data_IF_534053490824
#
_entry.id   IF_534053490824
#
_cell.length_a   1.000
_cell.length_b   1.000
_cell.length_c   1.000
_cell.angle_alpha   90.00
_cell.angle_beta   90.00
_cell.angle_gamma   90.00
#
_symmetry.space_group_name_H-M   'P 1'
#
loop_
_entity.id
_entity.type
_entity.pdbx_description
1 polymer ?
#
# COMPACT_ATOMS: atom_id res chain seq x y z
N UNK A 1 21.41 29.96 19.26
CA UNK A 1 21.84 31.18 20.04
C UNK A 1 22.22 32.01 18.32
N UNK A 2 21.11 33.15 18.20
CA UNK A 2 21.16 33.97 16.88
C UNK A 2 22.31 34.95 17.57
N UNK A 3 23.13 35.40 17.31
CA UNK A 3 24.47 36.56 17.46
C UNK A 3 23.62 37.77 16.14
N UNK A 4 23.31 38.73 17.34
CA UNK A 4 23.10 40.04 16.48
C UNK A 4 23.70 40.83 15.65
N UNK A 5 24.23 40.65 14.87
CA UNK A 5 24.85 41.00 13.77
C UNK A 5 24.51 41.90 12.91
N UNK A 6 24.28 42.99 13.54
CA UNK A 6 23.95 44.39 12.54
C UNK A 6 24.82 45.98 12.54
N UNK A 7 26.13 45.14 12.61
CA UNK A 7 27.29 45.89 12.94
C UNK A 7 27.46 45.89 11.01
N UNK A 8 27.31 46.68 10.60
CA UNK A 8 27.60 47.09 9.26
C UNK A 8 28.92 47.10 9.47
N UNK A 9 29.40 45.98 9.10
CA UNK A 9 31.22 45.77 8.99
C UNK A 9 32.05 46.68 8.07
N UNK A 10 31.63 47.33 7.33
CA UNK A 10 31.65 48.59 6.19
C UNK A 10 32.74 49.55 7.45
N UNK A 11 31.97 49.77 8.41
CA UNK A 11 32.48 51.17 9.31
C UNK A 11 33.83 50.34 9.89
N UNK A 12 34.25 48.81 10.36
CA UNK A 12 35.22 48.55 11.01
C UNK A 12 36.02 48.52 10.35
N UNK A 13 35.80 48.01 8.91
CA UNK A 13 36.98 47.90 7.43
C UNK A 13 37.28 49.18 6.96
N UNK A 14 36.30 50.12 6.92
CA UNK A 14 36.77 51.24 7.17
C UNK A 14 37.82 52.27 7.96
N UNK A 15 37.82 51.89 8.84
CA UNK A 15 38.82 52.30 10.09
C UNK A 15 40.43 51.55 9.72
N UNK A 16 40.33 50.34 9.85
CA UNK A 16 41.21 49.44 10.31
C UNK A 16 41.98 49.54 8.75
N UNK A 17 41.40 49.22 7.73
CA UNK A 17 42.38 49.02 6.43
C UNK A 17 43.03 50.19 5.69
N UNK A 18 42.54 51.87 6.50
CA UNK A 18 43.53 52.86 6.24
C UNK A 18 44.98 52.95 6.83
N UNK A 19 44.99 52.29 7.96
CA UNK A 19 45.61 52.15 8.95
C UNK A 19 47.02 50.95 8.56
N UNK A 20 46.44 50.28 8.02
CA UNK A 20 47.28 49.38 6.90
C UNK A 20 48.08 49.83 6.01
N UNK A 21 47.25 50.58 5.56
CA UNK A 21 47.85 51.43 3.97
C UNK A 21 48.55 52.53 4.51
N UNK A 22 49.06 53.05 5.49
CA UNK A 22 49.83 54.03 6.23
C UNK A 22 50.65 52.94 7.01
N UNK A 23 50.61 51.68 7.28
CA UNK A 23 52.49 51.03 7.95
C UNK A 23 52.96 50.82 6.49
N UNK A 24 52.22 50.36 5.23
CA UNK A 24 52.68 49.77 3.98
C UNK A 24 53.59 51.22 3.47
N UNK A 25 53.38 52.94 3.54
CA UNK A 25 53.86 53.58 2.55
C UNK A 25 55.17 53.93 3.99
N UNK A 26 55.43 53.25 4.89
CA UNK A 26 56.48 53.81 5.75
C UNK A 26 57.57 52.63 5.12
N UNK A 27 58.42 53.34 3.94
CA UNK A 27 59.38 52.67 3.51
C UNK A 27 59.58 53.07 1.72
N UNK A 28 58.70 53.23 1.14
CA UNK A 28 58.75 53.91 -0.09
C UNK A 28 59.55 55.32 -0.84
N UNK A 29 59.71 56.61 0.17
CA UNK A 29 60.18 57.52 -0.19
C UNK A 29 59.82 58.38 -0.52
N UNK A 30 58.80 58.60 -0.91
CA UNK A 30 57.34 59.39 -1.69
C UNK A 30 57.11 60.57 -0.87
N UNK A 31 58.31 62.06 -0.86
CA UNK A 31 57.48 62.95 0.08
C UNK A 31 56.18 63.91 -0.78
N UNK A 32 55.73 63.71 -0.67
CA UNK A 32 54.47 64.44 -0.98
C UNK A 32 52.98 63.97 0.12
N UNK A 33 52.94 65.43 1.09
CA UNK A 33 51.48 65.67 2.05
C UNK A 33 50.59 64.96 1.66
N UNK A 34 49.91 65.16 0.33
CA UNK A 34 48.90 64.55 -0.26
C UNK A 34 48.51 62.94 0.23
N UNK A 35 49.68 62.38 -0.28
CA UNK A 35 49.54 60.98 -0.26
C UNK A 35 49.02 59.98 0.69
N UNK A 36 49.65 60.18 1.75
CA UNK A 36 50.05 59.97 2.90
C UNK A 36 48.75 59.67 3.80
N UNK A 37 47.53 60.02 3.10
CA UNK A 37 46.19 59.79 4.01
C UNK A 37 45.45 59.75 2.91
N UNK A 38 45.33 59.91 1.18
CA UNK A 38 44.40 59.82 0.84
C UNK A 38 44.32 58.01 -0.23
N UNK A 39 45.76 57.73 -0.53
CA UNK A 39 46.53 56.32 -0.84
C UNK A 39 45.90 55.18 -0.17
N UNK A 40 45.64 55.26 1.45
CA UNK A 40 45.15 54.26 2.24
C UNK A 40 43.40 54.50 2.55
N UNK A 41 42.90 55.60 2.30
CA UNK A 41 41.19 55.61 2.55
C UNK A 41 40.84 55.25 1.30
N UNK A 42 41.73 55.25 0.31
CA UNK A 42 41.06 55.21 -1.27
C UNK A 42 41.02 53.56 -1.31
N UNK A 43 42.16 53.05 -0.97
CA UNK A 43 42.03 51.42 -0.98
C UNK A 43 41.54 50.63 0.38
N UNK A 44 40.90 51.31 1.63
CA UNK A 44 40.34 50.98 2.49
C UNK A 44 38.96 51.20 2.18
N UNK A 45 38.06 52.16 1.24
CA UNK A 45 37.23 52.33 0.70
C UNK A 45 36.78 51.63 -0.60
N UNK A 46 37.72 50.68 -1.56
CA UNK A 46 37.68 49.70 -2.62
C UNK A 46 37.30 48.25 -1.55
N UNK A 47 38.21 48.27 -0.67
CA UNK A 47 38.78 47.11 -0.08
C UNK A 47 37.71 46.08 0.62
N UNK A 48 36.49 47.55 1.42
CA UNK A 48 35.52 47.36 1.94
C UNK A 48 34.37 47.12 1.10
N UNK A 49 34.56 47.63 0.19
CA UNK A 49 32.75 47.69 -1.15
C UNK A 49 33.67 46.02 -1.70
N UNK A 50 34.41 46.15 -1.97
CA UNK A 50 34.57 44.14 -2.29
C UNK A 50 33.70 43.44 -1.20
N UNK A 51 34.49 43.77 -0.18
CA UNK A 51 34.05 42.51 1.28
C UNK A 51 32.94 42.68 1.34
N UNK A 52 32.47 44.03 1.16
CA UNK A 52 30.58 44.14 1.39
C UNK A 52 29.81 43.18 -0.05
N UNK A 53 29.97 43.22 -1.26
CA UNK A 53 29.45 42.97 -2.32
C UNK A 53 29.95 41.31 -2.11
N UNK A 54 31.57 40.96 -1.85
CA UNK A 54 31.34 39.30 -1.61
C UNK A 54 30.85 38.22 -0.98
N UNK A 55 30.20 39.31 0.68
CA UNK A 55 29.84 39.00 1.82
C UNK A 55 27.84 38.60 1.18
N UNK A 56 27.70 39.74 0.45
CA UNK A 56 26.33 39.76 -0.07
C UNK A 56 25.94 38.66 -1.15
N UNK A 57 26.83 38.55 -2.42
CA UNK A 57 26.88 37.35 -2.83
C UNK A 57 27.04 36.27 -2.43
N UNK A 58 27.97 35.77 -1.44
CA UNK A 58 28.10 34.96 -0.82
C UNK A 58 26.75 34.10 0.38
N UNK A 59 26.21 35.33 0.71
CA UNK A 59 24.69 35.10 1.50
C UNK A 59 23.88 34.17 0.50
N UNK A 60 24.01 35.29 -0.41
CA UNK A 60 22.66 34.93 -1.26
C UNK A 60 23.17 33.48 -1.90
N UNK A 61 24.25 32.62 -2.14
CA UNK A 61 24.36 31.67 -2.63
C UNK A 61 24.34 30.85 -1.76
N UNK A 62 24.99 31.02 -0.52
CA UNK A 62 24.54 30.22 0.91
C UNK A 62 23.22 29.75 1.31
N UNK A 63 22.31 30.78 1.09
CA UNK A 63 20.60 30.87 0.86
C UNK A 63 20.13 29.74 0.11
N UNK A 64 20.35 30.18 -1.62
CA UNK A 64 20.23 29.21 -2.18
C UNK A 64 20.49 27.74 -2.39
N UNK A 65 21.63 27.79 -1.42
CA UNK A 65 22.42 26.12 -1.75
C UNK A 65 21.54 25.60 -0.46
N UNK A 66 21.00 26.46 0.55
CA UNK A 66 20.11 25.76 1.51
C UNK A 66 18.76 25.26 1.01
N UNK A 67 18.11 26.26 0.15
CA UNK A 67 16.95 25.87 0.01
C UNK A 67 17.01 24.63 -0.79
N UNK A 68 18.21 24.87 -2.14
CA UNK A 68 18.02 23.39 -2.83
C UNK A 68 18.35 21.92 -1.66
N UNK A 69 19.41 21.99 -1.01
CA UNK A 69 19.36 21.03 0.17
C UNK A 69 18.29 20.62 1.03
N UNK A 70 17.81 21.63 1.06
CA UNK A 70 16.03 21.13 1.82
C UNK A 70 15.10 20.43 0.86
N UNK A 71 14.92 20.94 -0.20
CA UNK A 71 14.43 20.49 -1.83
C UNK A 71 14.69 18.64 -1.76
N UNK A 72 15.82 19.07 -2.35
CA UNK A 72 17.10 17.19 -2.06
C UNK A 72 16.07 16.50 -1.11
N UNK A 73 16.53 16.94 0.03
CA UNK A 73 15.95 16.00 1.49
C UNK A 73 14.69 15.77 1.51
N UNK A 74 13.85 16.68 1.22
CA UNK A 74 12.30 16.57 0.97
C UNK A 74 11.64 15.39 -0.19
N UNK A 75 12.17 15.57 -1.08
CA UNK A 75 12.63 14.85 -2.45
C UNK A 75 13.15 13.26 -2.04
N UNK A 76 14.06 12.97 -0.83
CA UNK A 76 14.43 11.88 -0.44
C UNK A 76 13.72 10.92 0.07
N UNK A 77 12.95 11.86 0.76
CA UNK A 77 12.58 11.69 1.82
C UNK A 77 10.85 11.04 1.34
N UNK A 78 10.49 11.87 0.64
CA UNK A 78 9.49 11.11 0.04
C UNK A 78 9.55 9.76 -0.72
N UNK A 79 10.68 9.58 -1.53
CA UNK A 79 10.92 8.44 -1.97
C UNK A 79 11.09 7.29 -1.04
N UNK A 80 11.74 7.71 -0.06
CA UNK A 80 11.86 6.33 1.37
C UNK A 80 10.99 5.87 2.03
N UNK A 81 9.86 7.08 1.88
CA UNK A 81 8.64 6.93 2.62
C UNK A 81 7.71 5.94 2.05
N UNK A 82 7.91 6.01 0.25
CA UNK A 82 7.20 5.18 -0.44
C UNK A 82 7.54 3.79 -0.43
N UNK A 83 9.14 3.78 -0.86
CA UNK A 83 9.45 2.56 -1.04
C UNK A 83 9.26 1.68 0.43
N UNK A 84 9.09 2.41 1.77
CA UNK A 84 8.95 1.93 2.70
C UNK A 84 7.40 1.25 2.86
N UNK A 85 6.45 2.43 2.52
CA UNK A 85 4.61 1.49 2.50
C UNK A 85 4.68 0.58 1.21
N UNK A 86 5.48 0.53 0.08
CA UNK A 86 5.48 -0.21 -0.45
C UNK A 86 5.84 -1.34 -0.29
N UNK A 87 7.00 -1.77 0.74
CA UNK A 87 7.61 -2.88 1.20
C UNK A 87 6.46 -3.58 2.51
N UNK A 88 6.45 -2.55 3.20
CA UNK A 88 5.44 -2.67 4.36
C UNK A 88 3.68 -3.54 4.18
N UNK A 89 3.61 -2.81 3.04
CA UNK A 89 1.68 -3.25 2.40
C UNK A 89 1.96 -4.52 1.68
N UNK A 90 2.70 -4.42 0.32
CA UNK A 90 3.12 -5.46 -0.38
C UNK A 90 4.33 -6.83 -0.12
N UNK A 91 5.20 -6.74 0.48
CA UNK A 91 6.40 -7.62 0.96
C UNK A 91 6.11 -7.97 2.38
N UNK A 92 5.28 -7.32 3.15
CA UNK A 92 4.99 -7.83 4.46
C UNK A 92 3.71 -8.27 4.27
N UNK A 93 2.84 -8.22 3.36
CA UNK A 93 1.57 -8.82 3.62
C UNK A 93 1.26 -9.91 3.73
N UNK A 94 0.03 -10.73 4.49
CA UNK A 94 0.05 -12.20 4.61
C UNK A 94 -0.90 -12.45 3.44
N UNK A 95 -1.43 -11.43 2.66
CA UNK A 95 -2.21 -11.96 1.32
C UNK A 95 -1.02 -12.37 0.22
N UNK A 96 -1.92 -13.32 -0.83
CA UNK A 96 -0.73 -13.98 -2.11
C UNK A 96 -1.74 -12.28 -2.75
N UNK A 97 -0.36 -11.95 -3.54
CA UNK A 97 -0.56 -10.58 -4.34
C UNK A 97 -0.14 -10.42 -5.59
N UNK A 98 -0.63 -10.37 -6.81
CA UNK A 98 0.12 -10.68 -8.11
C UNK A 98 -0.35 -9.07 -8.64
N UNK A 99 0.53 -8.22 -9.51
CA UNK A 99 0.77 -7.65 -10.00
C UNK A 99 0.97 -7.96 -11.79
N UNK A 100 0.16 -7.70 -12.23
CA UNK A 100 -0.01 -8.14 -13.55
C UNK A 100 -0.24 -7.00 -15.17
N UNK A 101 0.55 -6.92 -16.03
CA UNK A 101 -0.22 -6.16 -17.39
C UNK A 101 -1.48 -6.72 -17.81
N UNK A 102 -2.35 -5.93 -17.64
CA UNK A 102 -3.68 -6.10 -18.02
C UNK A 102 -3.68 -6.70 -19.65
N UNK A 103 -3.05 -5.99 -20.71
CA UNK A 103 -3.35 -6.43 -22.22
C UNK A 103 -2.41 -8.00 -22.84
N UNK A 104 -1.35 -8.10 -21.56
CA UNK A 104 -0.64 -9.47 -22.33
C UNK A 104 -0.80 -10.58 -20.96
N UNK A 105 -1.16 -10.29 -19.78
CA UNK A 105 -1.63 -10.82 -18.87
C UNK A 105 -0.36 -11.26 -17.84
N UNK A 106 0.88 -10.68 -18.41
CA UNK A 106 2.57 -11.14 -17.72
C UNK A 106 2.69 -10.48 -16.44
N UNK A 107 3.11 -11.56 -15.74
CA UNK A 107 3.28 -10.87 -14.12
C UNK A 107 4.32 -9.73 -14.08
N UNK A 108 4.31 -8.77 -13.59
CA UNK A 108 4.89 -7.96 -13.57
C UNK A 108 5.52 -7.80 -11.85
N UNK A 109 4.85 -7.92 -10.95
CA UNK A 109 5.56 -8.05 -9.60
C UNK A 109 4.75 -9.25 -8.82
N UNK A 110 5.23 -10.30 -7.52
CA UNK A 110 4.80 -10.94 -6.83
C UNK A 110 5.65 -10.84 -5.36
N UNK A 111 4.55 -10.53 -4.62
CA UNK A 111 4.99 -10.68 -3.28
C UNK A 111 5.53 -12.00 -2.36
N UNK A 112 6.05 -11.85 -1.66
CA UNK A 112 6.68 -13.60 -0.82
C UNK A 112 5.66 -14.63 -0.99
N UNK A 113 4.09 -13.76 -0.50
CA UNK A 113 2.96 -14.69 -0.05
C UNK A 113 3.14 -15.77 -1.40
N UNK A 114 2.80 -14.84 -2.62
CA UNK A 114 2.65 -15.75 -3.94
C UNK A 114 3.77 -16.30 -4.22
N UNK A 115 5.26 -16.44 -4.07
CA UNK A 115 6.10 -17.41 -3.74
C UNK A 115 5.95 -18.55 -3.23
N UNK A 116 5.70 -18.29 -1.75
CA UNK A 116 5.29 -19.46 -0.74
C UNK A 116 4.30 -20.11 -1.72
N UNK A 117 3.29 -19.68 -1.72
CA UNK A 117 1.30 -20.27 -2.56
C UNK A 117 1.93 -20.90 -3.27
N UNK A 118 2.28 -20.55 -4.99
CA UNK A 118 2.73 -21.58 -6.11
C UNK A 118 3.98 -21.86 -6.34
N UNK A 119 4.67 -22.07 -5.28
CA UNK A 119 5.80 -22.71 -5.41
C UNK A 119 7.17 -22.74 -6.52
N UNK A 120 7.00 -21.05 -6.59
CA UNK A 120 7.85 -20.36 -7.45
C UNK A 120 8.48 -18.92 -6.90
N UNK A 121 10.01 -19.07 -7.51
CA UNK A 121 10.77 -18.10 -6.89
C UNK A 121 9.91 -16.64 -7.66
N UNK A 122 10.21 -15.55 -7.12
CA UNK A 122 9.73 -14.25 -7.36
C UNK A 122 9.85 -13.60 -8.47
N UNK A 123 11.45 -14.09 -8.96
CA UNK A 123 11.92 -13.87 -10.20
C UNK A 123 11.07 -14.63 -11.41
N UNK A 124 11.40 -16.04 -10.93
CA UNK A 124 10.18 -16.68 -12.02
C UNK A 124 8.43 -16.54 -12.29
N UNK A 125 8.20 -15.97 -10.99
CA UNK A 125 6.82 -15.46 -11.16
C UNK A 125 6.91 -14.22 -12.11
N UNK A 126 7.81 -13.24 -12.06
CA UNK A 126 7.72 -11.94 -13.45
C UNK A 126 8.19 -12.24 -14.31
N UNK A 127 8.44 -13.70 -14.82
CA UNK A 127 8.77 -14.26 -15.81
C UNK A 127 7.57 -14.91 -16.66
N UNK A 128 6.70 -15.43 -15.83
CA UNK A 128 5.09 -16.01 -16.08
C UNK A 128 3.96 -15.01 -16.69
N UNK A 129 3.12 -15.58 -17.29
CA UNK A 129 1.84 -15.38 -17.42
C UNK A 129 0.96 -15.67 -16.64
N UNK A 130 -0.04 -14.80 -16.44
CA UNK A 130 -1.53 -15.36 -15.22
C UNK A 130 -1.82 -16.81 -16.23
N UNK A 131 -1.68 -17.04 -17.38
CA UNK A 131 -2.04 -18.09 -18.38
C UNK A 131 -1.05 -19.43 -17.94
N UNK A 132 -0.32 -19.05 -17.44
CA UNK A 132 0.44 -20.27 -16.69
C UNK A 132 0.06 -21.27 -15.81
N UNK A 133 -0.58 -20.51 -14.80
CA UNK A 133 -0.80 -20.69 -13.44
C UNK A 133 -2.36 -20.78 -13.52
N UNK A 134 -3.36 -20.33 -14.87
CA UNK A 134 -4.70 -20.51 -14.80
C UNK A 134 -5.03 -21.98 -15.36
N UNK A 135 -5.79 -22.76 -14.59
CA UNK A 135 -6.28 -24.21 -15.04
C UNK A 135 -7.66 -24.24 -16.22
N UNK A 136 -7.99 -23.30 -16.13
CA UNK A 136 -8.88 -23.35 -17.34
C UNK A 136 -8.67 -21.50 -17.81
N UNK A 137 -9.34 -22.17 -19.03
CA UNK A 137 -8.69 -21.59 -20.83
C UNK A 137 -8.49 -20.00 -20.64
N UNK A 138 -7.87 -19.38 -21.89
CA UNK A 138 -7.56 -18.40 -22.06
C UNK A 138 -8.27 -17.18 -22.55
N UNK A 139 -9.74 -17.99 -22.52
CA UNK A 139 -10.63 -16.30 -23.50
C UNK A 139 -11.46 -15.64 -22.15
N UNK A 140 -11.03 -15.31 -21.05
CA UNK A 140 -11.60 -14.68 -19.81
C UNK A 140 -11.32 -13.45 -19.49
N UNK A 141 -9.63 -13.47 -19.86
CA UNK A 141 -9.06 -12.30 -19.19
C UNK A 141 -9.39 -10.81 -20.02
N UNK A 142 -10.02 -10.61 -21.20
CA UNK A 142 -10.12 -9.24 -21.59
C UNK A 142 -11.77 -8.87 -21.45
N UNK A 143 -12.78 -10.04 -20.89
CA UNK A 143 -13.75 -9.65 -20.74
C UNK A 143 -13.60 -9.41 -19.31
N UNK A 144 -12.83 -10.06 -18.37
CA UNK A 144 -12.97 -9.81 -17.25
C UNK A 144 -12.13 -8.02 -16.83
N UNK A 145 -11.42 -7.43 -17.72
CA UNK A 145 -10.93 -6.25 -17.73
C UNK A 145 -11.96 -5.44 -17.87
N UNK A 146 -12.60 -5.33 -18.81
CA UNK A 146 -13.46 -4.50 -19.48
C UNK A 146 -14.77 -4.67 -18.33
N UNK A 147 -14.69 -5.43 -17.22
CA UNK A 147 -15.63 -5.35 -16.47
C UNK A 147 -15.16 -4.82 -15.09
N UNK A 148 -13.75 -5.04 -14.49
CA UNK A 148 -13.07 -4.45 -13.83
C UNK A 148 -12.75 -2.54 -13.82
N UNK A 149 -13.08 -2.23 -14.93
CA UNK A 149 -13.15 -0.70 -15.16
C UNK A 149 -14.23 -0.20 -14.71
N UNK A 150 -15.78 -1.03 -15.06
CA UNK A 150 -16.76 -0.77 -14.87
C UNK A 150 -17.40 -1.06 -13.61
N UNK A 151 -16.89 -1.22 -12.54
CA UNK A 151 -17.08 -1.31 -11.23
C UNK A 151 -17.98 -2.59 -10.98
N UNK A 152 -18.49 -3.33 -11.76
CA UNK A 152 -20.26 -4.41 -11.53
C UNK A 152 -19.87 -5.89 -10.79
N UNK A 153 -18.41 -5.76 -10.85
CA UNK A 153 -17.79 -7.25 -10.62
C UNK A 153 -16.37 -7.17 -9.87
N UNK A 154 -15.78 -7.44 -9.19
CA UNK A 154 -14.57 -6.84 -8.44
C UNK A 154 -13.95 -8.66 -7.88
N UNK A 155 -14.82 -9.36 -8.13
CA UNK A 155 -14.62 -10.75 -7.76
C UNK A 155 -14.97 -12.09 -8.34
N UNK A 156 -14.25 -12.67 -8.87
CA UNK A 156 -13.88 -13.59 -9.56
C UNK A 156 -12.92 -15.30 -8.92
N UNK A 157 -14.17 -16.57 -9.07
CA UNK A 157 -13.47 -18.12 -9.04
C UNK A 157 -13.15 -18.23 -10.08
N UNK A 158 -12.02 -19.14 -9.70
CA UNK A 158 -10.83 -20.20 -11.03
C UNK A 158 -10.00 -21.12 -10.02
N UNK A 159 -9.64 -22.01 -10.79
CA UNK A 159 -8.70 -22.99 -10.43
C UNK A 159 -7.48 -22.53 -10.98
N UNK A 160 -6.08 -22.41 -10.15
CA UNK A 160 -5.06 -22.17 -10.59
C UNK A 160 -3.70 -23.50 -10.21
N UNK A 161 -3.09 -23.73 -10.95
CA UNK A 161 -1.83 -25.11 -10.64
C UNK A 161 -0.74 -24.11 -9.84
N UNK A 162 -0.74 -24.93 -9.22
CA UNK A 162 0.44 -24.98 -8.44
C UNK A 162 2.05 -25.44 -9.04
N UNK A 163 3.37 -25.18 -9.13
CA UNK A 163 4.39 -25.90 -9.47
C UNK A 163 4.13 -27.45 -8.60
N UNK A 164 4.15 -27.79 -7.75
CA UNK A 164 4.09 -29.08 -7.82
C UNK A 164 2.74 -30.17 -8.71
N UNK A 165 2.48 -29.03 -9.77
CA UNK A 165 0.90 -29.79 -10.67
C UNK A 165 -0.47 -30.05 -9.71
N UNK A 166 -0.61 -29.62 -8.82
CA UNK A 166 -1.33 -29.31 -7.83
C UNK A 166 -2.55 -28.28 -8.43
N UNK A 167 -4.62 -28.41 -7.89
CA UNK A 167 -4.91 -27.53 -8.51
C UNK A 167 -5.37 -27.05 -6.96
N UNK A 168 -5.63 -25.79 -7.11
CA UNK A 168 -6.09 -24.63 -5.76
C UNK A 168 -7.15 -24.01 -6.39
N UNK A 169 -8.55 -24.28 -5.93
CA UNK A 169 -10.14 -23.44 -5.65
C UNK A 169 -9.46 -22.18 -5.32
N UNK A 170 -9.44 -20.98 -6.10
CA UNK A 170 -8.86 -19.64 -5.59
C UNK A 170 -10.12 -18.81 -6.23
N UNK A 171 -10.59 -17.43 -5.16
CA UNK A 171 -11.30 -16.76 -5.53
C UNK A 171 -10.02 -15.30 -5.03
N UNK A 172 -10.48 -14.62 -6.15
CA UNK A 172 -9.79 -13.35 -7.43
C UNK A 172 -10.43 -12.03 -7.24
N UNK A 173 -9.77 -11.51 -5.92
CA UNK A 173 -10.03 -10.08 -6.50
C UNK A 173 -9.17 -8.99 -7.20
N UNK A 174 -9.68 -8.37 -8.21
CA UNK A 174 -9.03 -7.95 -9.31
C UNK A 174 -9.56 -6.09 -9.13
N UNK A 175 -8.32 -5.28 -9.45
CA UNK A 175 -8.39 -3.59 -9.50
C UNK A 175 -7.54 -3.32 -10.32
N UNK A 176 -7.49 -2.30 -11.02
CA UNK A 176 -7.24 -1.40 -11.94
C UNK A 176 -5.98 -0.35 -11.29
N UNK A 177 -4.79 -0.72 -11.18
CA UNK A 177 -3.70 0.75 -10.98
C UNK A 177 -3.26 1.35 -11.95
N UNK A 178 -2.84 2.71 -11.46
CA UNK A 178 -1.62 3.67 -12.49
C UNK A 178 -1.02 3.84 -11.87
N UNK A 179 0.40 3.19 -12.38
CA UNK A 179 1.79 3.54 -11.79
C UNK A 179 2.36 4.27 -12.91
N UNK A 180 2.86 5.29 -12.96
CA UNK A 180 3.86 6.50 -14.67
C UNK A 180 2.66 6.01 -15.25
N UNK A 181 1.64 6.38 -15.32
CA UNK A 181 0.61 6.62 -16.32
C UNK A 181 0.69 5.00 -16.95
N UNK A 182 0.84 3.94 -16.46
CA UNK A 182 0.66 2.42 -17.15
C UNK A 182 -0.17 1.82 -16.66
N UNK A 183 -1.18 1.01 -17.15
CA UNK A 183 -2.42 0.85 -16.33
C UNK A 183 -1.91 -0.34 -16.18
N UNK A 184 -1.96 -1.35 -14.84
CA UNK A 184 -1.60 -2.59 -14.01
C UNK A 184 -3.02 -2.82 -13.52
N UNK A 185 -3.03 -4.06 -13.16
CA UNK A 185 -4.06 -4.50 -12.73
C UNK A 185 -3.42 -5.18 -11.32
N UNK A 186 -4.02 -5.08 -10.32
CA UNK A 186 -3.58 -5.72 -9.00
C UNK A 186 -4.34 -6.63 -8.68
N UNK A 187 -4.11 -8.01 -8.18
CA UNK A 187 -4.76 -9.25 -7.87
C UNK A 187 -4.51 -9.37 -6.65
N UNK A 188 -5.60 -9.92 -5.46
CA UNK A 188 -5.45 -10.55 -4.45
C UNK A 188 -6.39 -11.85 -4.54
N UNK A 189 -5.25 -13.12 -4.63
CA UNK A 189 -5.68 -14.17 -4.55
C UNK A 189 -6.05 -14.55 -2.96
N UNK A 190 -7.03 -15.64 -2.72
CA UNK A 190 -7.10 -16.19 -1.64
C UNK A 190 -7.63 -18.23 -2.09
N UNK A 191 -6.86 -18.74 -1.33
CA UNK A 191 -7.28 -20.02 -1.38
C UNK A 191 -8.44 -20.24 -0.66
N UNK A 192 -9.59 -20.85 -1.40
CA UNK A 192 -10.54 -21.08 -1.07
C UNK A 192 -11.26 -22.57 -1.07
N UNK A 193 -10.21 -23.54 -1.60
CA UNK A 193 -10.11 -25.19 -1.86
C UNK A 193 -10.63 -26.03 -0.49
N UNK A 194 -10.36 -25.18 0.40
CA UNK A 194 -10.85 -25.84 2.04
C UNK A 194 -12.64 -25.28 2.07
N UNK A 195 -12.92 -23.98 1.41
CA UNK A 195 -14.28 -23.31 1.71
C UNK A 195 -15.07 -23.57 0.71
N UNK A 196 -14.55 -24.14 -0.54
CA UNK A 196 -15.42 -24.80 -1.85
C UNK A 196 -15.52 -26.20 -1.98
N UNK A 197 -15.31 -26.72 -0.47
CA UNK A 197 -15.66 -28.26 -0.48
C UNK A 197 -16.84 -28.35 0.04
N UNK A 198 -17.50 -27.03 0.31
CA UNK A 198 -18.90 -27.05 1.13
C UNK A 198 -19.73 -26.64 -0.02
N UNK A 199 -19.37 -25.64 -0.79
CA UNK A 199 -20.55 -24.98 -1.85
C UNK A 199 -20.16 -25.52 -3.03
N UNK A 200 -21.29 -27.02 -2.92
CA UNK A 200 -21.09 -27.69 -4.30
C UNK A 200 -22.79 -28.78 -3.99
N UNK A 201 -23.16 -29.68 -4.72
CA UNK A 201 -24.12 -30.36 -4.45
C UNK A 201 -23.56 -31.48 -3.11
N UNK A 202 -24.10 -30.96 -1.51
CA UNK A 202 -23.63 -31.73 -0.83
C UNK A 202 -24.63 -33.57 -0.81
N UNK A 203 -23.92 -34.30 -1.12
CA UNK A 203 -24.47 -35.91 -1.49
C UNK A 203 -25.38 -36.35 0.16
N UNK A 204 -26.51 -36.30 0.02
CA UNK A 204 -27.33 -36.00 1.04
C UNK A 204 -27.53 -37.86 1.01
N UNK A 205 -27.96 -38.62 1.77
CA UNK A 205 -29.00 -39.55 1.92
C UNK A 205 -30.46 -39.44 1.67
N UNK A 206 -31.14 -39.71 0.62
CA UNK A 206 -32.64 -39.48 0.36
C UNK A 206 -33.36 -39.90 1.51
N UNK A 207 -33.29 -41.01 2.45
CA UNK A 207 -33.64 -41.58 3.10
C UNK A 207 -33.79 -40.41 4.64
N UNK A 208 -32.63 -40.63 5.27
CA UNK A 208 -32.50 -39.68 6.51
C UNK A 208 -31.87 -38.88 6.79
N UNK A 209 -31.04 -38.02 5.40
CA UNK A 209 -30.91 -36.86 5.23
C UNK A 209 -29.25 -36.51 5.65
N UNK A 210 -28.71 -37.56 6.11
CA UNK A 210 -27.27 -37.17 6.21
C UNK A 210 -26.40 -37.32 5.15
N UNK A 211 -25.24 -35.90 5.28
CA UNK A 211 -24.14 -36.13 4.91
C UNK A 211 -22.90 -37.16 4.48
N UNK A 212 -23.00 -37.29 2.89
CA UNK A 212 -21.61 -38.01 2.99
C UNK A 212 -20.32 -37.37 3.32
N UNK A 213 -19.43 -37.91 3.64
CA UNK A 213 -18.13 -37.14 3.96
C UNK A 213 -17.27 -37.90 2.76
N UNK A 214 -16.13 -37.20 2.77
CA UNK A 214 -14.61 -37.30 1.84
C UNK A 214 -14.39 -38.45 2.17
N UNK A 215 -14.62 -39.29 3.14
CA UNK A 215 -14.10 -40.54 3.58
C UNK A 215 -15.10 -41.42 3.18
N UNK A 216 -16.02 -41.20 2.49
CA UNK A 216 -17.26 -42.21 2.42
C UNK A 216 -17.88 -42.47 3.21
N UNK A 217 -17.77 -41.61 4.63
CA UNK A 217 -18.59 -42.07 5.77
C UNK A 217 -20.18 -40.83 5.68
N UNK A 218 -20.83 -41.66 6.58
CA UNK A 218 -22.11 -40.71 6.95
C UNK A 218 -22.45 -40.09 8.15
N UNK A 219 -22.12 -39.19 8.10
CA UNK A 219 -22.41 -38.12 9.34
C UNK A 219 -23.57 -37.02 9.45
N UNK A 220 -23.81 -36.95 10.53
CA UNK A 220 -25.26 -35.87 11.11
C UNK A 220 -25.10 -34.04 9.77
N UNK A 221 -26.03 -33.85 9.72
CA UNK A 221 -25.93 -32.61 8.69
C UNK A 221 -25.55 -31.63 10.33
N UNK A 222 -26.23 -31.47 11.06
CA UNK A 222 -25.55 -30.29 12.58
C UNK A 222 -24.11 -31.09 12.63
N UNK A 223 -23.36 -31.56 12.93
CA UNK A 223 -22.09 -32.43 12.70
C UNK A 223 -21.64 -31.32 11.61
N UNK A 224 -21.81 -31.80 10.46
CA UNK A 224 -21.04 -31.21 9.39
C UNK A 224 -21.13 -29.68 9.42
N UNK A 225 -22.30 -29.19 9.34
CA UNK A 225 -22.35 -27.71 9.76
C UNK A 225 -21.35 -26.93 10.48
N UNK A 226 -21.74 -27.45 11.76
CA UNK A 226 -20.58 -27.17 13.11
C UNK A 226 -19.10 -27.47 12.68
N UNK A 227 -18.55 -27.91 12.40
CA UNK A 227 -17.10 -28.70 11.46
C UNK A 227 -16.82 -27.95 10.10
N UNK A 228 -17.61 -27.25 9.70
CA UNK A 228 -17.00 -26.30 8.34
C UNK A 228 -17.67 -25.12 8.38
N UNK A 229 -18.43 -24.83 9.22
CA UNK A 229 -18.78 -23.14 9.82
C UNK A 229 -18.52 -22.90 10.74
N UNK A 230 -18.76 -21.24 11.10
CA UNK A 230 -18.35 -20.49 12.26
C UNK A 230 -20.11 -21.05 12.43
N UNK A 231 -21.75 -21.34 12.35
CA UNK A 231 -22.41 -21.29 12.88
C UNK A 231 -22.72 -22.62 14.42
N UNK A 232 -23.48 -22.23 14.95
CA UNK A 232 -23.96 -23.40 16.36
C UNK A 232 -25.52 -23.27 16.17
N UNK A 233 -26.06 -24.34 16.53
CA UNK A 233 -27.53 -25.01 16.06
C UNK A 233 -27.70 -24.74 17.86
N UNK A 234 -29.15 -23.59 18.17
CA UNK A 234 -29.97 -23.56 18.97
C UNK A 234 -30.73 -25.08 18.75
N UNK A 235 -31.28 -25.38 19.84
CA UNK A 235 -32.27 -26.62 19.48
C UNK A 235 -33.63 -25.60 19.60
N UNK A 236 -34.79 -26.01 19.10
CA UNK A 236 -36.43 -25.25 19.32
C UNK A 236 -37.02 -26.00 18.40
N UNK A 237 -38.19 -25.91 18.64
CA UNK A 237 -39.87 -26.83 17.71
C UNK A 237 -40.18 -25.34 17.34
N UNK A 238 -40.58 -25.33 16.07
CA UNK A 238 -41.56 -24.63 15.51
C UNK A 238 -43.28 -24.50 16.03
N UNK A 239 -43.77 -24.10 15.61
CA UNK A 239 -44.99 -23.96 15.97
C UNK A 239 -45.77 -25.18 15.53
N UNK A 240 -45.92 -25.75 14.52
CA UNK A 240 -46.75 -26.88 13.90
C UNK A 240 -45.96 -27.79 14.57
N UNK A 241 -44.66 -27.92 14.89
CA UNK A 241 -44.07 -29.53 15.71
C UNK A 241 -44.44 -29.10 16.82
N UNK A 242 -44.75 -27.92 17.50
CA UNK A 242 -45.51 -27.92 18.86
C UNK A 242 -46.48 -28.36 18.86
N UNK A 243 -47.82 -28.41 18.23
CA UNK A 243 -48.93 -28.56 18.03
C UNK A 243 -48.91 -30.29 17.93
N UNK A 244 -48.24 -31.10 17.02
CA UNK A 244 -48.30 -31.76 16.68
C UNK A 244 -47.78 -33.06 18.05
N UNK A 245 -46.67 -32.37 18.60
CA UNK A 245 -46.31 -33.66 19.80
C UNK A 245 -46.14 -32.60 20.91
N UNK A 246 -46.93 -31.62 21.12
CA UNK A 246 -47.54 -31.19 22.38
C UNK A 246 -48.41 -30.33 22.65
N UNK A 247 -50.01 -31.14 21.78
CA UNK A 247 -51.11 -29.99 21.89
C UNK A 247 -51.64 -29.28 23.13
N UNK A 248 -51.21 -30.15 23.83
CA UNK A 248 -52.55 -29.41 25.26
C UNK A 248 -51.52 -28.07 25.55
N UNK A 249 -50.31 -27.78 25.23
CA UNK A 249 -49.43 -26.45 25.11
C UNK A 249 -49.67 -25.70 24.33
N UNK A 250 -49.72 -26.33 22.89
CA UNK A 250 -50.57 -25.16 21.63
C UNK A 250 -51.43 -24.17 21.70
N UNK A 251 -52.39 -24.33 22.97
CA UNK A 251 -53.01 -23.15 23.43
C UNK A 251 -52.70 -22.13 24.54
N UNK A 252 -50.98 -22.11 24.68
CA UNK A 252 -50.52 -21.41 25.57
C UNK A 252 -50.45 -20.00 24.96
N UNK A 253 -50.56 -18.90 25.72
CA UNK A 253 -50.69 -17.56 25.07
C UNK A 253 -49.13 -16.94 24.88
N UNK A 254 -48.14 -17.39 25.62
CA UNK A 254 -46.81 -17.16 24.96
C UNK A 254 -46.61 -17.85 23.35
N UNK A 255 -46.85 -18.99 23.32
CA UNK A 255 -46.71 -19.62 21.87
C UNK A 255 -48.01 -19.28 20.89
N UNK A 256 -48.95 -18.71 21.16
CA UNK A 256 -49.92 -17.98 20.23
C UNK A 256 -49.48 -16.82 19.94
N UNK A 257 -48.73 -15.92 21.04
CA UNK A 257 -47.72 -14.90 20.80
C UNK A 257 -46.49 -15.24 19.57
N UNK A 258 -45.76 -15.84 19.65
CA UNK A 258 -44.77 -16.46 19.06
C UNK A 258 -45.25 -17.33 17.52
N UNK A 259 -46.32 -17.10 17.05
CA UNK A 259 -47.28 -18.07 15.96
C UNK A 259 -47.36 -16.90 15.62
N UNK A 260 -48.14 -15.69 15.59
CA UNK A 260 -48.48 -14.05 15.37
C UNK A 260 -47.08 -14.17 14.83
N UNK A 261 -46.43 -13.72 15.70
CA UNK A 261 -44.27 -13.20 15.21
C UNK A 261 -43.94 -13.54 14.20
N UNK A 262 -44.37 -15.03 13.90
CA UNK A 262 -43.51 -16.01 12.70
C UNK A 262 -44.34 -15.71 11.51
N UNK A 263 -45.64 -15.44 11.28
CA UNK A 263 -46.66 -15.26 10.25
C UNK A 263 -46.55 -14.21 9.98
N UNK A 264 -46.72 -12.73 10.50
CA UNK A 264 -46.04 -11.75 10.03
C UNK A 264 -44.83 -11.42 9.82
N UNK A 265 -43.84 -11.79 9.77
CA UNK A 265 -42.58 -12.05 9.11
C UNK A 265 -42.23 -12.96 7.78
N UNK A 266 -43.56 -13.53 7.29
CA UNK A 266 -43.70 -14.26 6.01
C UNK A 266 -44.45 -13.42 5.23
N UNK A 267 -45.12 -12.15 5.31
CA UNK A 267 -45.86 -11.57 4.66
C UNK A 267 -45.10 -10.30 3.73
#
# INVERSE_FOLDING_TARGET
>A
MRIPYKIKYSFIAAIIIPCFGRIALIGSGVEYEIHRYTIPLVVGAIMGFLIGYFLDKWSASMAALEKTNKQLMNQAKKFNTANYWHFALFKKSHSIILVSDPATGKIIDANPQASSFYGYPEEKLKQMSLHDINAQDKHLVTERMLAAQKETRKVFYTKHKLANGETKDVEIFSGAINIDNTPLLLSFVQDITELNRLRGILSICSHCKKIRDKKGGWINIETFIECNSAANFSHGLCSTCIDELYPDHSTDPRIKALKAKSEALQT
#
